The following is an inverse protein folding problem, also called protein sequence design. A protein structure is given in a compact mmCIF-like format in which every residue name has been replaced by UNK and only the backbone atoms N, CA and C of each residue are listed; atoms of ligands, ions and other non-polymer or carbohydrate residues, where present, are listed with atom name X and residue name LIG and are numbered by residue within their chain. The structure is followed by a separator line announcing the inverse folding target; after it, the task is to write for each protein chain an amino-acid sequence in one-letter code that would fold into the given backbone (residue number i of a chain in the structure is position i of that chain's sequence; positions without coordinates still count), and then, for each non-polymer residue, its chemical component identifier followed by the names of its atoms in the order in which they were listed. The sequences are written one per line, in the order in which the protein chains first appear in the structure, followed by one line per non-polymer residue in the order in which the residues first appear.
data_IF_966018525133
#
_entry.id   IF_966018525133
#
_cell.length_a   1.000
_cell.length_b   1.000
_cell.length_c   1.000
_cell.angle_alpha   90.00
_cell.angle_beta   90.00
_cell.angle_gamma   90.00
#
_symmetry.space_group_name_H-M   'P 1'
#
loop_
_entity.id
_entity.type
_entity.pdbx_description
1 polymer ?
#
# COMPACT_ATOMS: atom_id res chain seq x y z
N UNK A 1 2.24 -36.78 14.76
CA UNK A 1 3.10 -37.36 13.50
C UNK A 1 3.87 -37.25 13.87
N UNK A 2 5.62 -37.56 14.00
CA UNK A 2 6.68 -36.95 14.23
C UNK A 2 7.31 -37.14 12.53
N UNK A 3 7.27 -35.64 11.86
CA UNK A 3 7.94 -35.32 10.63
C UNK A 3 9.80 -35.85 10.75
N UNK A 4 10.36 -37.32 9.80
CA UNK A 4 11.55 -36.95 10.29
C UNK A 4 11.97 -35.89 9.43
N UNK A 5 12.93 -35.38 10.70
CA UNK A 5 14.16 -34.28 10.44
C UNK A 5 15.12 -33.97 9.31
N UNK A 6 15.51 -35.71 9.40
CA UNK A 6 16.61 -36.07 8.50
C UNK A 6 16.02 -35.60 6.87
N UNK A 7 17.60 -34.56 6.44
CA UNK A 7 17.12 -34.01 5.34
C UNK A 7 17.77 -35.24 4.30
N UNK A 8 16.66 -35.65 3.65
CA UNK A 8 17.14 -37.19 2.52
C UNK A 8 17.94 -36.79 1.74
N UNK A 9 19.07 -37.70 1.70
CA UNK A 9 20.14 -38.08 0.98
C UNK A 9 19.92 -37.58 -0.18
N UNK A 10 20.36 -37.04 -1.61
CA UNK A 10 19.94 -36.88 -3.05
C UNK A 10 19.71 -37.93 -3.64
N UNK A 11 18.32 -38.39 -4.28
CA UNK A 11 18.15 -39.85 -4.91
C UNK A 11 19.69 -39.99 -5.78
N UNK A 12 19.97 -40.77 -6.01
CA UNK A 12 20.98 -41.33 -7.26
C UNK A 12 20.44 -41.15 -8.43
N UNK A 13 21.02 -40.65 -9.02
CA UNK A 13 20.87 -40.40 -10.46
C UNK A 13 20.90 -41.10 -11.21
N UNK A 14 19.48 -41.82 -11.68
CA UNK A 14 19.11 -42.56 -12.27
C UNK A 14 17.50 -43.47 -12.53
N UNK A 15 16.73 -43.79 -11.24
CA UNK A 15 15.90 -43.96 -11.64
C UNK A 15 14.61 -43.25 -10.93
N UNK A 16 13.61 -42.65 -11.83
CA UNK A 16 12.25 -41.97 -11.40
C UNK A 16 11.27 -43.34 -10.79
N UNK A 17 11.11 -42.56 -9.73
CA UNK A 17 9.86 -43.70 -8.72
C UNK A 17 8.87 -43.87 -9.72
N UNK A 18 8.39 -45.12 -10.12
CA UNK A 18 7.38 -45.68 -10.87
C UNK A 18 6.21 -44.83 -10.08
N UNK A 19 5.11 -44.48 -10.98
CA UNK A 19 4.11 -43.90 -10.99
C UNK A 19 3.18 -45.22 -9.95
N UNK A 20 2.65 -44.66 -8.50
CA UNK A 20 1.84 -46.19 -7.69
C UNK A 20 0.59 -46.72 -8.23
N UNK A 21 0.13 -45.89 -9.19
CA UNK A 21 -1.34 -46.06 -9.59
C UNK A 21 -1.26 -46.26 -11.19
N UNK A 22 0.04 -46.72 -12.00
CA UNK A 22 0.56 -47.41 -13.60
C UNK A 22 1.78 -47.80 -13.92
N UNK A 23 2.32 -47.87 -12.62
CA UNK A 23 3.67 -48.58 -12.54
C UNK A 23 5.23 -47.95 -13.52
N UNK A 24 4.19 -47.04 -14.29
CA UNK A 24 5.23 -46.41 -15.68
C UNK A 24 5.85 -44.88 -14.94
N UNK A 25 7.31 -45.15 -15.85
CA UNK A 25 7.70 -43.72 -15.16
C UNK A 25 7.86 -42.89 -16.76
N UNK A 26 7.76 -43.15 -17.57
CA UNK A 26 7.78 -42.64 -18.71
C UNK A 26 7.45 -40.60 -18.83
N UNK A 27 6.22 -40.69 -17.75
CA UNK A 27 5.17 -39.17 -17.96
C UNK A 27 5.96 -39.19 -16.36
N UNK A 28 6.34 -39.15 -15.29
CA UNK A 28 6.62 -38.68 -13.96
C UNK A 28 7.78 -37.81 -14.59
N UNK A 29 6.91 -36.95 -14.09
CA UNK A 29 8.29 -35.70 -13.05
C UNK A 29 7.85 -34.81 -11.51
N UNK A 30 9.49 -34.57 -11.28
CA UNK A 30 9.03 -33.94 -10.43
C UNK A 30 8.19 -32.56 -9.85
N UNK A 31 7.42 -32.56 -8.75
CA UNK A 31 6.40 -31.18 -9.20
C UNK A 31 6.57 -29.89 -9.07
N UNK A 32 7.90 -30.07 -8.52
CA UNK A 32 8.51 -28.48 -8.89
C UNK A 32 8.99 -27.91 -10.47
N UNK A 33 9.32 -29.07 -11.12
CA UNK A 33 9.33 -29.07 -12.74
C UNK A 33 7.84 -28.81 -13.14
N UNK A 34 7.15 -29.54 -13.07
CA UNK A 34 5.47 -29.18 -13.39
C UNK A 34 5.32 -28.08 -12.79
N UNK A 35 4.97 -27.84 -11.96
CA UNK A 35 4.87 -25.78 -11.19
C UNK A 35 5.59 -25.01 -12.47
N UNK A 36 6.94 -25.28 -12.15
CA UNK A 36 7.81 -23.97 -13.16
C UNK A 36 7.25 -24.13 -14.83
N UNK A 37 7.05 -25.49 -15.04
CA UNK A 37 6.74 -25.31 -16.90
C UNK A 37 5.34 -24.69 -17.43
N UNK A 38 4.42 -25.14 -16.20
CA UNK A 38 2.90 -24.43 -16.11
C UNK A 38 2.99 -23.09 -15.97
N UNK A 39 4.19 -22.23 -15.75
CA UNK A 39 4.34 -20.56 -15.39
C UNK A 39 4.25 -20.09 -17.05
N UNK A 40 3.16 -19.74 -17.47
CA UNK A 40 3.24 -19.41 -18.91
C UNK A 40 3.19 -17.85 -19.08
N UNK A 41 4.21 -16.88 -19.08
CA UNK A 41 3.75 -15.81 -19.18
C UNK A 41 3.46 -15.41 -20.53
N UNK A 42 2.11 -14.86 -20.31
CA UNK A 42 1.51 -14.42 -21.61
C UNK A 42 1.27 -12.77 -21.92
N UNK A 43 1.74 -11.99 -23.06
CA UNK A 43 1.52 -10.92 -23.22
C UNK A 43 0.42 -10.41 -23.95
N UNK A 44 -0.81 -10.18 -23.50
CA UNK A 44 -1.87 -9.75 -23.49
C UNK A 44 -1.34 -8.21 -24.00
N UNK A 45 -2.31 -7.92 -24.80
CA UNK A 45 -2.90 -6.47 -25.63
C UNK A 45 -3.76 -6.05 -24.66
N UNK A 46 -2.96 -4.82 -23.64
CA UNK A 46 -3.92 -4.59 -22.55
C UNK A 46 -4.84 -3.68 -23.85
N UNK A 47 -6.31 -3.76 -23.31
CA UNK A 47 -7.71 -3.36 -23.24
C UNK A 47 -7.26 -1.62 -23.17
N UNK A 48 -6.37 -0.97 -24.13
CA UNK A 48 -6.53 0.28 -23.84
C UNK A 48 -6.01 1.07 -24.83
N UNK A 49 -6.61 2.34 -25.18
CA UNK A 49 -6.64 3.19 -26.52
C UNK A 49 -4.70 3.06 -27.11
N UNK A 50 -3.78 2.75 -25.89
CA UNK A 50 -2.31 3.05 -26.49
C UNK A 50 -1.69 2.08 -26.97
N UNK A 51 -2.90 0.95 -27.07
CA UNK A 51 -1.84 -0.33 -27.49
C UNK A 51 -1.18 -1.38 -26.70
N UNK A 52 -1.10 -1.16 -25.62
CA UNK A 52 0.35 -1.34 -24.68
C UNK A 52 0.32 -2.94 -24.32
N UNK A 53 1.16 -3.76 -24.58
CA UNK A 53 0.98 -5.42 -23.85
C UNK A 53 1.73 -4.91 -22.62
N UNK A 54 0.35 -5.68 -21.88
CA UNK A 54 1.26 -6.07 -20.39
C UNK A 54 1.06 -7.40 -20.31
N UNK A 55 2.48 -8.07 -19.62
CA UNK A 55 2.98 -9.38 -19.77
C UNK A 55 2.17 -10.12 -18.68
N UNK A 56 1.12 -10.56 -18.28
CA UNK A 56 0.59 -11.30 -16.94
C UNK A 56 0.50 -12.92 -17.34
N UNK A 57 1.99 -13.29 -16.27
CA UNK A 57 1.99 -14.56 -16.06
C UNK A 57 0.49 -15.40 -15.63
N UNK A 58 -0.05 -16.27 -16.44
CA UNK A 58 -0.79 -16.99 -15.65
C UNK A 58 -0.48 -18.06 -15.15
N UNK A 59 -0.80 -18.43 -14.57
CA UNK A 59 -0.19 -19.91 -14.05
C UNK A 59 -1.89 -20.80 -14.29
N UNK A 60 -1.38 -21.93 -15.16
CA UNK A 60 -2.70 -22.64 -15.11
C UNK A 60 -3.26 -23.36 -14.12
N UNK A 61 -4.73 -23.56 -13.86
CA UNK A 61 -5.58 -24.73 -13.43
C UNK A 61 -4.74 -25.47 -12.32
N UNK A 62 -3.47 -26.55 -13.25
CA UNK A 62 -2.66 -27.12 -12.90
C UNK A 62 -1.72 -26.81 -11.87
N UNK A 63 -0.93 -25.77 -12.72
CA UNK A 63 0.41 -25.19 -11.89
C UNK A 63 -0.18 -24.65 -10.65
N UNK A 64 -1.71 -24.12 -10.56
CA UNK A 64 -2.20 -23.51 -9.20
C UNK A 64 -2.46 -24.62 -7.90
N UNK A 65 -2.88 -26.00 -8.72
CA UNK A 65 -3.26 -27.10 -7.78
C UNK A 65 -1.96 -27.33 -7.21
N UNK A 66 -0.69 -27.33 -8.09
CA UNK A 66 0.43 -27.84 -7.33
C UNK A 66 1.58 -27.02 -6.57
N UNK A 67 0.72 -25.74 -6.23
CA UNK A 67 1.67 -24.72 -5.57
C UNK A 67 2.09 -24.85 -4.46
N UNK A 68 3.32 -24.73 -3.34
CA UNK A 68 3.73 -24.65 -2.41
C UNK A 68 2.91 -23.78 -1.36
N UNK A 69 2.45 -22.85 -1.48
CA UNK A 69 1.55 -21.61 -0.93
C UNK A 69 0.79 -20.95 -1.69
N UNK A 70 -0.75 -20.60 -1.01
CA UNK A 70 -1.64 -19.60 -1.50
C UNK A 70 -1.08 -18.89 -2.27
N UNK A 71 -1.85 -18.52 -3.27
CA UNK A 71 -1.24 -17.40 -4.48
C UNK A 71 -1.62 -16.02 -2.88
N UNK A 72 -0.72 -14.82 -2.98
CA UNK A 72 -0.39 -13.71 -2.62
C UNK A 72 -1.26 -13.01 -2.84
N UNK A 73 -2.60 -12.91 -2.56
CA UNK A 73 -3.19 -11.74 -2.97
C UNK A 73 -2.74 -10.23 -2.63
N UNK A 74 -1.53 -9.82 -2.95
CA UNK A 74 -0.82 -8.45 -2.55
C UNK A 74 -1.31 -7.81 -2.96
N UNK A 75 -2.48 -7.03 -3.88
CA UNK A 75 -3.25 -5.79 -4.36
C UNK A 75 -4.18 -5.16 -3.01
N UNK A 76 -4.61 -5.51 -1.75
CA UNK A 76 -5.18 -4.84 -0.84
C UNK A 76 -4.13 -4.44 0.24
N UNK A 77 -2.94 -4.97 0.06
CA UNK A 77 -1.96 -4.63 1.10
C UNK A 77 -1.01 -3.62 0.25
N UNK A 78 -0.89 -3.84 -0.98
CA UNK A 78 -0.30 -2.73 -1.96
C UNK A 78 -1.27 -1.84 -1.52
N UNK A 79 -2.52 -1.74 -1.65
CA UNK A 79 -3.39 -0.55 -2.04
C UNK A 79 -3.04 0.02 -1.02
N UNK A 80 -2.90 -0.85 0.01
CA UNK A 80 -3.05 0.23 1.95
C UNK A 80 -2.05 0.91 1.51
N UNK A 81 -0.75 0.59 1.67
CA UNK A 81 0.53 0.92 1.86
C UNK A 81 0.42 2.12 0.76
N UNK A 82 0.01 2.27 -0.54
CA UNK A 82 0.68 3.36 -1.04
C UNK A 82 -0.46 4.20 -1.03
N UNK A 83 -1.75 3.94 -0.76
CA UNK A 83 -2.64 5.13 0.09
C UNK A 83 -1.95 5.85 1.44
N UNK A 84 -1.14 5.08 1.85
CA UNK A 84 -0.44 5.34 3.48
C UNK A 84 0.33 6.31 3.05
N UNK A 85 1.28 5.77 2.12
CA UNK A 85 2.65 6.70 1.43
C UNK A 85 1.88 8.36 1.24
N UNK A 86 0.62 8.10 0.25
CA UNK A 86 0.25 9.42 -0.22
C UNK A 86 -0.22 10.15 0.76
N UNK A 87 -0.99 9.80 1.75
CA UNK A 87 -1.78 10.56 2.53
C UNK A 87 -0.58 11.51 3.85
N UNK A 88 0.18 10.38 3.67
CA UNK A 88 1.58 10.87 4.59
C UNK A 88 2.86 11.81 3.58
N UNK A 89 2.78 11.88 2.55
CA UNK A 89 3.18 13.10 1.63
C UNK A 89 2.65 14.40 1.48
N UNK A 90 1.11 14.16 1.29
CA UNK A 90 0.09 15.27 1.70
C UNK A 90 0.36 15.84 2.82
N UNK A 91 0.38 15.44 3.72
CA UNK A 91 0.43 15.76 5.34
C UNK A 91 2.13 16.73 4.73
N UNK A 92 3.30 15.82 4.86
CA UNK A 92 4.56 16.79 5.00
C UNK A 92 4.43 17.68 4.31
N UNK A 93 4.03 17.86 2.98
CA UNK A 93 3.87 18.89 2.56
C UNK A 93 3.01 20.42 2.51
N UNK A 94 1.62 19.83 3.62
CA UNK A 94 0.78 20.81 4.04
C UNK A 94 1.42 21.75 5.01
N UNK A 95 2.32 20.81 5.90
CA UNK A 95 3.11 20.88 6.99
C UNK A 95 4.16 22.19 6.82
N UNK A 96 4.71 22.10 5.74
CA UNK A 96 6.32 22.66 5.12
C UNK A 96 5.22 23.75 4.69
N UNK A 97 4.37 23.90 3.84
CA UNK A 97 3.74 24.63 3.39
C UNK A 97 2.92 25.93 4.51
N UNK A 98 2.67 25.23 5.23
CA UNK A 98 2.13 26.31 6.78
C UNK A 98 3.26 26.29 7.60
N UNK A 99 4.58 25.75 7.46
CA UNK A 99 5.93 26.73 8.34
C UNK A 99 6.40 27.60 7.66
N UNK A 100 6.37 27.63 6.36
CA UNK A 100 6.93 28.93 5.09
C UNK A 100 5.52 29.68 5.04
N UNK A 101 4.21 29.72 5.51
CA UNK A 101 4.04 30.57 5.80
C UNK A 101 3.98 31.89 6.80
N UNK A 102 4.51 31.02 7.34
CA UNK A 102 4.58 31.55 9.00
C UNK A 102 5.79 32.89 9.32
N UNK A 103 7.34 32.18 8.40
CA UNK A 103 8.42 32.92 8.34
C UNK A 103 8.27 34.07 7.18
N UNK A 104 7.14 34.05 6.47
CA UNK A 104 7.05 35.25 5.35
C UNK A 104 7.34 36.59 6.56
N UNK A 105 8.58 37.01 5.70
CA UNK A 105 8.50 38.85 6.54
C UNK A 105 7.36 39.48 6.22
N UNK A 106 6.75 39.92 7.33
CA UNK A 106 5.89 40.72 7.32
C UNK A 106 6.01 41.69 6.21
N UNK A 107 5.70 41.94 5.11
CA UNK A 107 5.41 43.16 4.32
C UNK A 107 4.96 44.25 4.94
N UNK A 108 5.60 44.84 5.59
CA UNK A 108 5.15 46.12 6.68
C UNK A 108 4.81 47.26 4.96
N UNK A 109 3.47 47.02 5.56
CA UNK A 109 2.46 48.25 4.48
C UNK A 109 3.09 49.01 5.01
N UNK A 110 3.76 49.57 3.77
CA UNK A 110 4.36 50.91 3.27
C UNK A 110 3.72 52.51 4.10
N UNK A 111 3.68 52.80 5.19
CA UNK A 111 3.30 53.77 6.12
C UNK A 111 3.12 54.93 4.99
N UNK A 112 1.82 54.50 4.69
CA UNK A 112 0.92 55.31 3.40
C UNK A 112 0.40 56.85 4.28
N UNK A 113 0.76 57.24 5.91
CA UNK A 113 0.88 58.06 6.55
C UNK A 113 1.26 59.02 5.79
N UNK A 114 1.00 60.33 5.73
CA UNK A 114 1.48 61.45 4.85
C UNK A 114 2.66 61.73 5.99
N UNK A 115 3.65 62.30 5.59
CA UNK A 115 4.64 62.96 5.99
C UNK A 115 4.16 64.07 7.10
N UNK A 116 4.89 63.89 8.22
CA UNK A 116 5.13 64.81 9.51
C UNK A 116 5.16 66.25 9.20
N UNK A 117 5.62 66.74 8.09
CA UNK A 117 5.59 67.86 7.68
C UNK A 117 4.06 68.32 6.89
N UNK A 118 3.41 67.37 6.42
CA UNK A 118 2.20 67.62 6.24
C UNK A 118 1.07 67.78 6.87
N UNK A 119 1.24 67.35 7.87
CA UNK A 119 0.66 67.42 8.91
C UNK A 119 1.08 68.62 10.02
N UNK A 120 2.30 68.52 10.51
CA UNK A 120 3.02 69.72 11.30
C UNK A 120 3.26 70.78 10.38
N UNK A 121 2.44 71.36 9.38
CA UNK A 121 2.68 72.80 9.16
C UNK A 121 2.64 74.07 10.54
N UNK A 122 3.85 74.74 11.22
CA UNK A 122 3.68 75.53 11.93
C UNK A 122 2.60 76.34 10.99
N UNK A 123 1.48 76.87 12.04
CA UNK A 123 0.79 78.00 12.07
C UNK A 123 0.35 78.69 10.64
N UNK A 124 -0.19 77.99 9.43
CA UNK A 124 -0.80 78.99 8.78
C UNK A 124 -2.23 79.38 9.63
N UNK A 125 -2.34 80.52 10.13
CA UNK A 125 -3.32 81.13 10.58
C UNK A 125 -4.61 81.00 9.94
N UNK A 126 -5.63 80.00 10.46
CA UNK A 126 -6.96 80.09 9.85
C UNK A 126 -7.88 81.07 10.46
N UNK A 127 -7.15 82.15 10.52
CA UNK A 127 -7.71 83.46 10.46
C UNK A 127 -8.39 83.74 9.44
N UNK A 128 -9.33 83.01 8.73
CA UNK A 128 -9.68 83.53 7.40
C UNK A 128 -11.17 83.69 8.02
N UNK A 129 -11.98 85.35 7.93
CA UNK A 129 -12.42 85.67 8.06
C UNK A 129 -14.20 85.18 8.07
N UNK A 130 -14.70 84.50 8.99
CA UNK A 130 -15.83 84.08 8.37
C UNK A 130 -17.10 84.57 8.15
N UNK A 131 -16.97 85.86 8.09
CA UNK A 131 -18.01 86.94 7.51
C UNK A 131 -18.32 87.07 6.30
N UNK A 132 -18.01 86.62 5.59
CA UNK A 132 -17.73 86.57 3.75
C UNK A 132 -19.29 85.56 3.92
N UNK A 133 -20.47 86.16 2.83
CA UNK A 133 -21.98 85.70 2.73
C UNK A 133 -22.11 85.19 1.80
N UNK A 134 -21.40 84.20 1.61
CA UNK A 134 -21.04 83.27 0.46
C UNK A 134 -21.45 82.10 1.09
N UNK A 135 -22.28 81.45 0.37
CA UNK A 135 -23.10 79.80 0.54
C UNK A 135 -21.62 78.60 0.40
N UNK A 136 -21.00 78.08 1.39
CA UNK A 136 -20.13 76.98 1.38
C UNK A 136 -20.98 76.03 2.06
N UNK A 137 -21.24 75.04 2.03
CA UNK A 137 -21.82 73.64 2.41
C UNK A 137 -20.79 73.39 3.86
N UNK A 138 -21.84 73.57 4.90
CA UNK A 138 -21.15 73.27 6.26
C UNK A 138 -20.67 71.79 6.29
N UNK A 139 -19.30 71.86 6.78
CA UNK A 139 -18.40 70.80 6.79
C UNK A 139 -19.03 69.78 7.89
N UNK A 140 -19.10 68.63 7.25
CA UNK A 140 -19.76 67.73 8.38
C UNK A 140 -19.02 67.30 8.74
N UNK A 141 -19.40 66.83 10.34
CA UNK A 141 -18.20 66.91 11.54
C UNK A 141 -17.47 65.24 10.99
N UNK A 142 -16.25 65.39 11.38
CA UNK A 142 -15.45 64.48 10.88
C UNK A 142 -15.84 63.34 11.56
N UNK A 143 -15.97 62.13 10.82
CA UNK A 143 -16.64 61.29 11.43
C UNK A 143 -15.39 60.41 12.49
N UNK A 144 -15.48 59.71 13.53
CA UNK A 144 -14.31 59.37 14.37
C UNK A 144 -14.33 58.41 13.41
N UNK A 145 -12.97 58.11 13.10
CA UNK A 145 -11.79 57.26 12.53
C UNK A 145 -12.23 55.79 12.85
N UNK A 146 -13.21 54.93 12.74
CA UNK A 146 -13.24 53.69 13.55
C UNK A 146 -11.98 52.73 13.12
N UNK A 147 -11.03 53.60 13.75
CA UNK A 147 -10.16 52.48 14.09
C UNK A 147 -10.74 51.14 15.03
N UNK A 148 -10.01 50.06 14.56
CA UNK A 148 -10.36 48.60 15.57
C UNK A 148 -12.05 48.20 15.07
N UNK A 149 -11.74 47.59 13.44
CA UNK A 149 -12.37 45.95 14.04
C UNK A 149 -11.24 45.42 12.71
N UNK A 150 -10.26 45.07 13.48
CA UNK A 150 -9.27 44.27 12.79
C UNK A 150 -9.95 43.03 12.62
N UNK A 151 -9.31 41.71 12.56
CA UNK A 151 -10.15 40.53 12.32
C UNK A 151 -10.41 39.57 13.17
N UNK A 152 -11.12 39.31 13.89
CA UNK A 152 -11.28 38.13 15.27
C UNK A 152 -11.59 36.91 14.83
N UNK A 153 -11.89 37.38 12.89
CA UNK A 153 -11.62 36.00 11.62
C UNK A 153 -10.54 35.21 11.61
N UNK A 154 -9.51 35.72 12.39
CA UNK A 154 -8.14 35.54 11.95
C UNK A 154 -7.55 33.86 13.19
N UNK A 155 -8.21 33.97 14.23
CA UNK A 155 -7.73 33.23 14.73
C UNK A 155 -7.93 31.11 14.62
N UNK A 156 -9.46 31.52 14.42
CA UNK A 156 -10.43 30.15 13.56
C UNK A 156 -9.77 29.86 12.51
N UNK A 157 -9.63 30.54 11.51
CA UNK A 157 -8.78 30.38 10.24
C UNK A 157 -7.40 29.55 9.96
N UNK A 158 -6.68 30.25 11.18
CA UNK A 158 -4.94 29.45 11.36
C UNK A 158 -5.39 28.02 12.91
N UNK A 159 -6.54 27.37 13.34
CA UNK A 159 -6.75 26.23 14.05
C UNK A 159 -6.99 26.11 13.19
N UNK A 160 -7.97 25.61 12.52
CA UNK A 160 -8.40 24.52 11.22
C UNK A 160 -7.23 23.90 10.79
N UNK A 161 -6.36 24.72 10.38
CA UNK A 161 -5.57 24.01 9.54
C UNK A 161 -4.31 23.20 10.60
N UNK A 162 -4.40 23.45 11.61
CA UNK A 162 -3.54 22.53 12.68
C UNK A 162 -3.98 21.40 12.73
N UNK A 163 -5.21 20.97 13.68
CA UNK A 163 -6.18 20.12 13.77
C UNK A 163 -6.23 19.08 12.35
N UNK A 164 -6.06 19.26 11.28
CA UNK A 164 -6.58 18.76 10.12
C UNK A 164 -4.98 18.02 9.72
N UNK A 165 -3.71 18.67 10.04
CA UNK A 165 -2.55 17.73 9.76
C UNK A 165 -2.54 16.85 10.91
N UNK A 166 -2.62 16.73 11.72
CA UNK A 166 -2.43 15.88 12.79
C UNK A 166 -3.93 14.76 12.45
N UNK A 167 -5.03 14.99 12.06
CA UNK A 167 -6.04 13.98 11.58
C UNK A 167 -5.36 13.25 10.68
N UNK A 168 -5.01 13.93 9.37
CA UNK A 168 -4.27 12.90 8.32
C UNK A 168 -2.92 12.40 8.67
N UNK A 169 -2.05 12.52 9.15
CA UNK A 169 -1.02 12.34 9.80
C UNK A 169 -1.56 11.03 10.65
N UNK A 170 -2.17 11.04 11.75
CA UNK A 170 -3.09 9.99 12.28
C UNK A 170 -3.42 9.34 11.57
N UNK A 171 -4.43 9.50 10.28
CA UNK A 171 -5.31 7.93 9.58
C UNK A 171 -3.49 7.59 8.90
N UNK A 172 -2.95 8.51 8.50
CA UNK A 172 -1.43 7.99 7.60
C UNK A 172 -0.98 6.86 8.32
N UNK A 173 -0.72 7.02 9.97
CA UNK A 173 -0.09 6.11 10.88
C UNK A 173 -0.70 4.99 10.58
N UNK A 174 -2.31 5.00 10.88
CA UNK A 174 -3.29 3.79 11.36
C UNK A 174 -3.22 3.27 10.09
N UNK A 175 -3.28 3.42 8.33
CA UNK A 175 -3.58 2.75 7.76
C UNK A 175 -1.92 1.76 7.64
N UNK A 176 -0.91 2.29 7.54
CA UNK A 176 0.35 1.76 7.66
C UNK A 176 0.80 0.51 9.37
N UNK A 177 -0.17 1.07 10.20
CA UNK A 177 0.40 0.14 11.04
C UNK A 177 -0.78 -1.19 10.75
N UNK A 178 -1.79 -0.92 10.58
CA UNK A 178 -3.01 -1.56 9.58
C UNK A 178 -2.31 -2.78 8.48
N UNK A 179 -1.41 -2.06 7.56
CA UNK A 179 -0.92 -2.53 6.83
C UNK A 179 0.34 -3.78 7.15
N UNK A 180 1.11 -3.11 8.05
CA UNK A 180 1.78 -3.81 9.18
C UNK A 180 2.04 -5.04 9.57
N UNK A 181 0.87 -4.79 10.57
CA UNK A 181 0.24 -5.97 11.32
C UNK A 181 -0.54 -7.01 10.43
N UNK A 182 -1.44 -6.71 9.82
CA UNK A 182 -1.57 -8.10 8.43
C UNK A 182 -0.55 -8.41 7.53
N UNK A 183 0.86 -7.35 7.41
CA UNK A 183 2.01 -7.99 6.72
C UNK A 183 1.94 -9.46 7.43
N UNK A 184 2.90 -8.45 8.83
CA UNK A 184 3.32 -9.76 9.55
C UNK A 184 2.40 -11.05 10.36
N UNK A 185 1.51 -11.01 10.51
CA UNK A 185 0.04 -11.95 10.48
C UNK A 185 0.03 -13.09 9.50
N UNK A 186 -0.13 -12.24 7.95
CA UNK A 186 0.46 -13.26 6.82
C UNK A 186 1.33 -13.87 7.34
N UNK A 187 2.71 -13.19 7.63
CA UNK A 187 4.06 -13.86 7.96
C UNK A 187 4.02 -14.51 8.80
N UNK A 188 3.60 -14.59 10.29
CA UNK A 188 3.63 -15.81 10.68
C UNK A 188 3.07 -16.95 10.47
N UNK A 189 1.72 -16.58 9.35
CA UNK A 189 1.18 -18.17 8.81
C UNK A 189 2.00 -18.14 8.00
N UNK A 190 2.77 -18.51 7.21
CA UNK A 190 3.51 -18.78 6.15
C UNK A 190 4.98 -18.86 7.30
N UNK A 191 5.29 -18.76 8.27
CA UNK A 191 6.69 -19.46 9.01
C UNK A 191 6.64 -20.87 9.09
N UNK A 192 5.63 -21.64 8.81
CA UNK A 192 5.97 -23.03 7.88
C UNK A 192 5.93 -23.39 6.58
N UNK A 193 6.69 -22.26 6.41
CA UNK A 193 6.58 -22.46 4.41
C UNK A 193 7.72 -23.68 4.20
N UNK A 194 8.63 -22.96 4.21
CA UNK A 194 10.05 -24.06 4.54
C UNK A 194 9.54 -25.44 4.46
N UNK A 195 8.68 -25.79 5.73
CA UNK A 195 8.49 -27.61 5.77
C UNK A 195 7.38 -27.48 4.37
N UNK A 196 6.35 -26.84 4.19
CA UNK A 196 5.87 -27.24 3.26
C UNK A 196 6.99 -27.58 1.89
N UNK A 197 7.42 -26.27 1.50
CA UNK A 197 8.46 -26.23 0.00
C UNK A 197 9.30 -27.58 0.13
N UNK A 198 9.73 -28.23 1.42
CA UNK A 198 10.58 -29.96 1.73
C UNK A 198 9.91 -30.91 1.26
N UNK A 199 8.80 -31.16 1.72
CA UNK A 199 8.02 -32.30 1.19
C UNK A 199 7.51 -31.54 -0.66
N UNK A 200 7.05 -30.54 -0.77
CA UNK A 200 6.81 -30.58 -2.30
C UNK A 200 7.95 -30.67 -3.28
N UNK A 201 9.14 -30.75 -2.56
CA UNK A 201 10.29 -30.20 -3.41
C UNK A 201 10.41 -32.18 -4.04
N UNK A 202 10.02 -32.98 -2.94
CA UNK A 202 10.35 -33.88 -3.00
C UNK A 202 9.11 -35.16 -3.60
N UNK A 203 8.25 -34.19 -3.93
CA UNK A 203 6.82 -34.33 -4.87
C UNK A 203 7.13 -34.84 -6.07
N UNK A 204 6.46 -36.14 -6.70
CA UNK A 204 6.24 -36.20 -8.15
C UNK A 204 4.63 -36.40 -8.84
N UNK A 205 5.11 -35.60 -9.86
CA UNK A 205 3.45 -35.65 -10.63
C UNK A 205 3.75 -36.84 -11.98
N UNK A 206 2.39 -37.82 -11.84
CA UNK A 206 2.27 -38.55 -12.97
C UNK A 206 1.11 -37.80 -14.10
N UNK A 207 1.72 -37.46 -15.18
CA UNK A 207 0.97 -36.53 -16.37
C UNK A 207 0.00 -37.01 -17.26
N UNK A 208 0.20 -38.77 -16.86
CA UNK A 208 -1.08 -39.87 -17.14
C UNK A 208 -2.11 -39.94 -16.26
N UNK A 209 -1.21 -39.96 -15.45
CA UNK A 209 -2.67 -40.24 -14.03
C UNK A 209 -3.55 -39.08 -13.38
N UNK A 210 -3.21 -37.92 -13.54
CA UNK A 210 -3.25 -36.59 -13.16
C UNK A 210 -3.09 -36.51 -11.51
N UNK A 211 -2.32 -37.44 -11.13
CA UNK A 211 -1.89 -37.85 -9.30
C UNK A 211 -0.64 -37.41 -8.90
N UNK A 212 -0.09 -36.68 -8.06
CA UNK A 212 0.74 -36.75 -7.34
C UNK A 212 0.99 -37.59 -5.85
N UNK A 213 2.30 -37.99 -5.92
CA UNK A 213 2.69 -39.02 -5.20
C UNK A 213 4.09 -38.15 -4.65
N UNK A 214 4.05 -39.04 -2.90
CA UNK A 214 5.50 -38.59 -2.72
C UNK A 214 6.37 -40.01 -2.22
N UNK A 215 7.56 -40.11 -2.90
CA UNK A 215 8.60 -40.79 -2.62
C UNK A 215 8.83 -41.87 -0.62
N UNK A 216 8.74 -43.18 -0.62
CA UNK A 216 8.85 -43.32 0.47
C UNK A 216 9.47 -42.93 1.47
N UNK A 217 10.68 -41.87 1.09
CA UNK A 217 11.52 -41.63 1.94
C UNK A 217 11.08 -40.19 2.71
N UNK A 218 9.71 -39.40 2.35
CA UNK A 218 9.29 -38.23 2.47
C UNK A 218 8.65 -38.22 3.85
N UNK A 219 8.42 -39.88 4.63
CA UNK A 219 7.75 -39.65 5.26
C UNK A 219 6.02 -39.25 5.47
N UNK A 220 5.61 -39.78 4.38
CA UNK A 220 4.22 -39.24 3.86
C UNK A 220 4.16 -40.64 3.46
N UNK A 221 2.68 -41.16 3.06
CA UNK A 221 2.48 -42.30 2.79
C UNK A 221 2.55 -42.28 0.86
N UNK A 222 3.04 -43.22 0.13
CA UNK A 222 3.14 -43.65 -0.89
C UNK A 222 2.18 -43.82 -1.97
N UNK A 223 0.89 -43.27 -1.45
CA UNK A 223 -0.18 -43.26 -1.91
C UNK A 223 -0.26 -42.70 -3.52
N UNK A 224 -1.38 -42.74 -4.26
CA UNK A 224 -0.69 -41.86 -5.51
C UNK A 224 -2.55 -40.86 -4.91
N UNK A 225 -2.06 -39.77 -4.88
CA UNK A 225 -2.89 -38.37 -4.18
C UNK A 225 -3.44 -37.77 -5.41
N UNK A 226 -4.44 -37.30 -4.90
CA UNK A 226 -5.73 -36.33 -5.89
C UNK A 226 -4.68 -35.18 -5.84
N UNK A 227 -5.17 -34.10 -6.54
CA UNK A 227 -4.12 -32.81 -6.87
C UNK A 227 -4.66 -31.92 -5.39
N UNK A 228 -6.27 -32.40 -4.80
CA UNK A 228 -6.67 -31.47 -3.82
C UNK A 228 -6.19 -31.99 -2.74
N UNK A 229 -5.86 -33.44 -2.36
CA UNK A 229 -5.41 -34.14 -1.41
C UNK A 229 -3.91 -33.80 -1.20
N UNK A 230 -3.03 -33.62 -2.48
CA UNK A 230 -1.69 -33.36 -2.52
C UNK A 230 -1.45 -32.07 -2.23
N UNK A 231 -2.31 -31.36 -2.53
CA UNK A 231 -2.13 -29.38 -2.08
C UNK A 231 -2.52 -29.53 -0.26
N UNK A 232 -4.02 -30.23 0.28
CA UNK A 232 -3.93 -30.51 1.35
C UNK A 232 -2.89 -31.16 2.30
N UNK A 233 -2.44 -31.70 2.18
CA UNK A 233 -1.17 -32.46 2.26
C UNK A 233 0.01 -31.57 2.50
N UNK A 234 0.59 -31.02 1.44
CA UNK A 234 1.87 -29.53 1.52
C UNK A 234 1.26 -28.91 2.54
N UNK A 235 -0.19 -28.35 1.60
CA UNK A 235 -0.16 -27.17 2.93
C UNK A 235 -0.36 -27.25 4.64
N UNK A 236 -0.73 -28.34 4.82
CA UNK A 236 -1.26 -29.02 6.09
C UNK A 236 0.40 -29.08 7.23
N UNK A 237 1.83 -29.62 6.05
CA UNK A 237 3.08 -29.45 6.55
C UNK A 237 3.68 -28.36 6.72
N UNK A 238 3.05 -27.29 5.76
CA UNK A 238 3.20 -25.60 6.30
C UNK A 238 2.55 -25.06 7.64
N UNK A 239 1.61 -26.06 7.42
CA UNK A 239 0.78 -25.32 9.23
C UNK A 239 -0.16 -24.15 8.41
N UNK A 240 -0.18 -24.36 7.46
CA UNK A 240 -1.93 -23.48 6.70
C UNK A 240 -2.80 -24.71 5.80
N UNK A 241 -2.75 -25.55 6.02
CA UNK A 241 -3.83 -26.48 5.61
C UNK A 241 -5.54 -26.77 5.48
N UNK A 242 -5.76 -25.46 6.40
CA UNK A 242 -7.25 -24.65 6.54
C UNK A 242 -7.47 -23.71 5.29
N UNK A 243 -6.39 -23.26 4.76
CA UNK A 243 -6.66 -22.81 3.57
C UNK A 243 -7.03 -23.58 2.14
N UNK A 244 -6.65 -24.92 2.76
CA UNK A 244 -6.21 -25.88 1.31
C UNK A 244 -8.13 -26.33 0.94
N UNK A 245 -8.93 -26.07 1.92
CA UNK A 245 -10.37 -26.28 1.65
C UNK A 245 -10.87 -25.15 0.89
N UNK A 246 -10.59 -24.03 1.27
CA UNK A 246 -11.16 -22.94 0.76
C UNK A 246 -10.95 -22.62 -0.72
N UNK A 247 -9.55 -23.13 -1.08
CA UNK A 247 -9.39 -23.56 -2.69
C UNK A 247 -9.46 -24.54 -3.41
N UNK A 248 -10.44 -25.71 -2.73
CA UNK A 248 -11.24 -26.56 -3.26
C UNK A 248 -11.95 -26.14 -4.81
N UNK A 249 -11.94 -26.65 -5.97
CA UNK A 249 -12.93 -26.30 -7.16
C UNK A 249 -14.03 -26.88 -7.12
#
# INVERSE_FOLDING_TARGET
MPINDAVPAPPPHGSLPPCPRCALTDQVRSVPAVHLSERRNVTVRASGHDGRTETREEVSALGRALAPAPPTTSTAVQALVVLGLVTLVGAVFTFIQGAMARDAPVHQKPDLSPPDWVTKHPGFPNDFPTDLPGVFPKAAPASPATHAAGPLASANDALLPLWGSYLILAVAIALLAGATALFLSRRRRLEGRPQAERLWNQAWYCARCGTAHFPPTAGQGTEALGLAEFRKAVWTAGGYGDLAERYRP
#
